data_IF_342284090641
#
_entry.id   IF_342284090641
#
_cell.length_a   1.000
_cell.length_b   1.000
_cell.length_c   1.000
_cell.angle_alpha   90.00
_cell.angle_beta   90.00
_cell.angle_gamma   90.00
#
_symmetry.space_group_name_H-M   'P 1'
#
loop_
_entity.id
_entity.type
_entity.pdbx_description
1 polymer ?
#
# COMPACT_ATOMS: atom_id res chain seq x y z
N UNK A 1 0.67 -3.92 14.21
CA UNK A 1 0.57 -4.98 13.46
C UNK A 1 -0.59 -5.18 13.07
N UNK A 2 -0.83 -5.35 12.12
CA UNK A 2 -2.39 -5.79 11.22
C UNK A 2 -2.81 -7.19 11.38
N UNK A 3 -3.89 -7.49 12.26
CA UNK A 3 -4.23 -9.24 11.97
C UNK A 3 -4.49 -9.17 10.51
N UNK A 4 -4.28 -10.67 9.62
CA UNK A 4 -4.30 -10.51 8.55
C UNK A 4 -5.82 -10.56 8.10
N UNK A 5 -6.56 -11.63 9.25
CA UNK A 5 -8.09 -11.83 8.39
C UNK A 5 -8.61 -10.22 8.79
N UNK A 6 -8.83 -9.21 8.91
CA UNK A 6 -9.07 -7.69 9.13
C UNK A 6 -8.99 -7.06 8.24
N UNK A 7 -10.04 -6.81 7.73
CA UNK A 7 -10.31 -5.54 6.41
C UNK A 7 -9.46 -4.35 6.95
N UNK A 8 -8.61 -4.19 6.28
CA UNK A 8 -7.60 -2.77 6.48
C UNK A 8 -8.49 -1.86 5.31
N UNK A 9 -9.18 -0.68 6.05
CA UNK A 9 -9.81 0.68 5.02
C UNK A 9 -8.73 1.40 4.84
N UNK A 10 -8.99 2.25 3.61
CA UNK A 10 -8.45 3.32 3.50
C UNK A 10 -8.64 4.49 4.53
N UNK A 11 -9.55 4.73 5.58
CA UNK A 11 -9.52 5.22 6.60
C UNK A 11 -8.62 4.88 7.52
N UNK A 12 -8.26 3.50 8.01
CA UNK A 12 -7.28 2.94 8.90
C UNK A 12 -5.89 3.36 8.12
N UNK A 13 -6.19 3.36 7.31
CA UNK A 13 -4.62 3.80 6.59
C UNK A 13 -4.15 5.52 6.55
N UNK A 14 -5.26 6.11 6.41
CA UNK A 14 -5.04 7.23 7.08
C UNK A 14 -4.99 7.77 8.12
N UNK A 15 -5.35 7.24 9.30
CA UNK A 15 -4.91 7.31 10.47
C UNK A 15 -4.16 7.18 11.22
N UNK A 16 -3.29 5.93 10.53
CA UNK A 16 -1.85 5.29 10.64
C UNK A 16 -0.96 6.19 10.61
N UNK A 17 -1.21 6.19 9.13
CA UNK A 17 -0.01 7.85 8.48
C UNK A 17 0.21 8.76 9.13
N UNK A 18 -1.03 9.53 9.47
CA UNK A 18 -0.84 10.57 9.81
C UNK A 18 -0.12 10.60 11.39
N UNK A 19 -0.43 9.78 12.16
CA UNK A 19 0.08 8.95 13.54
C UNK A 19 2.27 9.13 13.42
N UNK A 20 2.18 7.81 11.81
CA UNK A 20 3.80 7.56 12.11
C UNK A 20 4.43 9.42 11.19
N UNK A 21 3.56 9.55 10.87
CA UNK A 21 4.00 10.87 9.62
C UNK A 21 4.39 12.25 11.22
N UNK A 22 3.77 12.38 11.79
CA UNK A 22 4.02 13.03 13.32
C UNK A 22 4.97 12.36 14.02
N UNK A 23 5.22 11.38 14.16
CA UNK A 23 6.02 10.84 15.01
C UNK A 23 7.80 10.83 14.03
N UNK A 24 7.70 10.60 12.93
CA UNK A 24 9.10 10.85 12.15
C UNK A 24 9.26 12.61 12.39
N UNK A 25 8.35 13.35 12.25
CA UNK A 25 8.32 14.82 12.05
C UNK A 25 9.14 15.36 13.47
N UNK A 26 8.94 14.24 14.32
CA UNK A 26 9.32 14.44 15.85
C UNK A 26 10.84 14.40 15.73
N UNK A 27 11.06 13.45 14.73
CA UNK A 27 12.90 12.73 15.39
C UNK A 27 13.66 13.89 14.31
N UNK A 28 13.01 14.81 13.11
CA UNK A 28 13.79 15.51 12.34
C UNK A 28 14.09 14.84 11.23
N UNK A 29 13.47 14.05 11.11
CA UNK A 29 13.33 13.09 9.29
C UNK A 29 12.69 13.51 8.85
N UNK A 30 12.59 13.37 7.37
CA UNK A 30 11.42 13.59 6.40
C UNK A 30 10.62 12.22 6.57
N UNK A 31 9.51 12.41 6.59
CA UNK A 31 8.44 10.99 6.01
C UNK A 31 8.57 10.61 4.65
N UNK A 32 9.02 9.39 4.56
CA UNK A 32 8.73 8.90 3.13
C UNK A 32 7.69 7.83 2.82
N UNK A 33 6.75 8.57 2.14
CA UNK A 33 5.31 7.23 2.05
C UNK A 33 5.50 6.81 0.36
N UNK A 34 5.47 5.30 0.68
CA UNK A 34 6.00 4.19 -0.67
C UNK A 34 4.28 4.20 -0.91
N UNK A 35 3.75 4.09 -1.80
CA UNK A 35 2.56 3.38 -2.73
C UNK A 35 2.88 2.34 -2.90
N UNK A 36 1.17 1.51 -2.63
CA UNK A 36 0.48 0.74 -3.54
C UNK A 36 -0.81 0.74 -3.73
N UNK A 37 -2.01 1.28 -3.26
CA UNK A 37 -3.14 1.81 -3.84
C UNK A 37 -3.19 3.17 -3.95
N UNK A 38 -3.90 3.91 -5.38
CA UNK A 38 -3.69 4.99 -5.33
C UNK A 38 -5.17 5.59 -3.94
N UNK A 39 -6.33 4.82 -3.83
CA UNK A 39 -7.12 5.24 -3.53
C UNK A 39 -6.74 5.56 -1.53
N UNK A 40 -5.50 5.18 -1.52
CA UNK A 40 -5.34 5.44 -0.06
C UNK A 40 -4.71 6.49 -0.11
N UNK A 41 -3.94 7.50 -1.39
CA UNK A 41 -2.99 8.35 -0.98
C UNK A 41 -4.36 9.54 -1.42
N UNK A 42 -5.08 9.10 -2.20
CA UNK A 42 -6.00 10.12 -2.40
C UNK A 42 -6.85 10.45 -1.06
N UNK A 43 -7.17 9.79 -0.51
CA UNK A 43 -7.97 9.94 0.84
C UNK A 43 -6.94 10.49 2.23
N UNK A 44 -5.73 10.01 1.98
CA UNK A 44 -4.84 11.19 2.81
C UNK A 44 -4.58 12.56 2.44
N UNK A 45 -4.58 12.73 1.25
CA UNK A 45 -4.12 14.40 0.48
C UNK A 45 -5.58 14.94 0.84
N UNK A 46 -6.42 14.40 0.24
CA UNK A 46 -7.99 15.09 0.11
C UNK A 46 -8.44 15.24 1.22
N UNK A 47 -8.70 14.40 2.34
CA UNK A 47 -9.58 14.48 3.58
C UNK A 47 -9.09 15.65 4.12
N UNK A 48 -10.58 16.20 4.47
CA UNK A 48 -10.76 17.82 5.10
C UNK A 48 -10.86 17.70 6.50
N UNK A 49 -10.43 17.02 7.65
CA UNK A 49 -10.60 16.96 8.25
C UNK A 49 -9.00 17.38 8.59
N UNK A 50 -8.12 16.84 8.16
CA UNK A 50 -6.52 16.58 8.78
C UNK A 50 -5.86 17.54 7.47
N UNK A 51 -6.35 17.83 6.42
CA UNK A 51 -6.33 18.67 5.53
C UNK A 51 -4.52 18.96 4.94
N UNK A 52 -4.11 17.69 4.77
CA UNK A 52 -2.63 16.95 4.29
C UNK A 52 -1.87 18.33 3.63
N UNK A 53 -2.77 18.68 2.58
CA UNK A 53 -1.79 19.79 1.25
C UNK A 53 -1.65 21.07 2.34
N UNK A 54 -2.43 21.57 3.31
CA UNK A 54 -2.25 22.49 4.33
C UNK A 54 -1.19 22.61 5.01
N UNK A 55 -1.44 21.50 5.90
CA UNK A 55 -0.46 20.94 6.91
C UNK A 55 1.28 20.88 6.46
N UNK A 56 1.39 20.19 4.96
CA UNK A 56 2.88 19.58 4.70
C UNK A 56 3.18 20.25 3.79
N UNK A 57 4.34 20.80 3.47
CA UNK A 57 4.67 21.04 2.29
C UNK A 57 5.42 19.59 1.38
N UNK A 58 4.29 19.12 0.71
CA UNK A 58 4.95 17.69 0.19
C UNK A 58 5.50 17.75 -1.70
N UNK A 59 6.29 16.35 -1.63
CA UNK A 59 7.10 16.28 -2.55
C UNK A 59 6.40 15.03 -3.14
N UNK A 60 5.49 15.09 -4.42
CA UNK A 60 5.37 14.27 -5.50
C UNK A 60 6.37 13.77 -6.42
N UNK A 61 6.69 12.04 -6.44
CA UNK A 61 7.44 11.63 -7.51
C UNK A 61 6.68 10.43 -7.30
N UNK A 62 6.51 10.82 -9.24
CA UNK A 62 5.76 9.92 -10.48
C UNK A 62 7.29 8.76 -11.11
N UNK A 63 6.79 7.07 -10.63
CA UNK A 63 7.96 6.58 -11.70
C UNK A 63 6.97 6.43 -13.03
N UNK A 64 7.55 6.70 -13.81
CA UNK A 64 7.19 6.25 -15.34
C UNK A 64 7.48 5.24 -15.82
N UNK A 65 7.34 4.12 -16.60
CA UNK A 65 8.28 2.78 -17.54
C UNK A 65 7.07 2.64 -18.34
N UNK A 66 7.74 2.73 -19.79
CA UNK A 66 6.98 2.19 -20.88
C UNK A 66 5.66 0.82 -20.57
N UNK A 67 4.63 0.95 -21.10
CA UNK A 67 3.67 -0.97 -20.72
C UNK A 67 4.68 -1.89 -21.12
N UNK A 68 5.50 -1.70 -22.14
CA UNK A 68 5.99 -3.22 -23.08
C UNK A 68 6.72 -3.94 -21.53
N UNK A 69 7.75 -2.97 -21.18
CA UNK A 69 8.66 -2.97 -20.16
C UNK A 69 8.25 -3.32 -18.97
N UNK A 70 7.22 -2.68 -18.57
CA UNK A 70 6.49 -2.96 -17.36
C UNK A 70 6.01 -4.43 -17.45
N UNK A 71 5.21 -4.62 -18.24
CA UNK A 71 5.28 -6.05 -18.29
C UNK A 71 5.74 -7.31 -18.77
N UNK A 72 6.90 -6.78 -19.16
CA UNK A 72 7.99 -7.93 -19.31
C UNK A 72 8.74 -7.95 -17.62
N UNK A 73 8.78 -7.23 -17.21
CA UNK A 73 9.19 -7.25 -15.59
C UNK A 73 8.15 -7.91 -14.65
N UNK A 74 6.84 -7.72 -14.82
CA UNK A 74 5.98 -8.42 -14.08
C UNK A 74 6.13 -9.41 -14.09
N UNK A 75 5.70 -10.01 -15.38
CA UNK A 75 6.03 -11.31 -16.18
C UNK A 75 7.08 -12.30 -15.37
N UNK A 76 8.35 -11.91 -15.62
CA UNK A 76 9.36 -12.37 -14.80
C UNK A 76 9.33 -12.21 -13.57
N UNK A 77 8.84 -10.74 -12.76
CA UNK A 77 8.15 -11.31 -11.12
C UNK A 77 7.78 -12.45 -10.78
N UNK A 78 6.34 -12.72 -11.14
CA UNK A 78 5.65 -13.26 -11.23
C UNK A 78 6.71 -15.20 -11.43
N UNK A 79 6.83 -15.40 -12.41
CA UNK A 79 7.97 -16.24 -12.99
C UNK A 79 8.69 -16.68 -11.28
N UNK A 80 9.44 -15.49 -11.12
CA UNK A 80 9.98 -15.49 -9.88
C UNK A 80 9.56 -16.06 -8.25
N UNK A 81 8.14 -15.43 -8.50
CA UNK A 81 7.40 -16.16 -6.92
C UNK A 81 7.15 -17.42 -7.18
N UNK A 82 6.37 -17.40 -8.43
CA UNK A 82 6.27 -19.07 -8.42
C UNK A 82 7.08 -20.38 -8.11
N UNK A 83 8.69 -19.89 -8.59
CA UNK A 83 9.73 -20.68 -8.26
C UNK A 83 10.23 -20.60 -6.56
N UNK A 84 9.92 -19.41 -6.00
CA UNK A 84 10.12 -19.23 -5.11
C UNK A 84 8.75 -20.09 -3.82
N UNK A 85 7.67 -20.57 -4.33
CA UNK A 85 7.05 -21.51 -3.77
C UNK A 85 5.55 -20.97 -3.52
N UNK A 86 5.43 -19.62 -4.75
CA UNK A 86 4.00 -19.51 -4.35
C UNK A 86 2.42 -19.85 -4.18
N UNK A 87 2.42 -21.10 -4.73
CA UNK A 87 1.94 -21.80 -4.77
C UNK A 87 1.36 -22.92 -3.91
N UNK A 88 2.67 -22.83 -3.13
CA UNK A 88 2.56 -23.96 -2.03
C UNK A 88 2.01 -23.03 -0.76
N UNK A 89 2.29 -21.22 -0.96
CA UNK A 89 1.27 -20.55 0.35
C UNK A 89 0.55 -20.19 0.06
N UNK A 90 -0.19 -20.62 -1.33
CA UNK A 90 -1.47 -19.83 -1.67
C UNK A 90 -2.13 -21.76 -1.13
N UNK A 91 -1.82 -22.26 -1.37
CA UNK A 91 -2.33 -24.15 -1.00
C UNK A 91 -2.83 -23.64 0.83
N UNK A 92 -1.91 -22.88 1.57
CA UNK A 92 -2.17 -22.95 3.05
C UNK A 92 -3.62 -22.24 3.36
N UNK A 93 -4.07 -21.62 2.14
CA UNK A 93 -4.37 -20.21 2.74
C UNK A 93 -6.43 -20.00 2.06
N UNK A 94 -6.37 -21.10 0.57
CA UNK A 94 -7.30 -21.30 0.10
C UNK A 94 -8.18 -22.19 0.84
N UNK A 95 -9.41 -21.75 1.12
CA UNK A 95 -10.74 -21.78 1.76
C UNK A 95 -11.84 -22.10 0.57
N UNK A 96 -12.34 -23.24 0.48
CA UNK A 96 -13.78 -23.65 0.09
C UNK A 96 -14.67 -22.40 0.40
N UNK A 97 -15.55 -22.05 -0.41
CA UNK A 97 -16.81 -21.36 -0.54
C UNK A 97 -16.47 -20.07 0.51
N UNK A 98 -15.15 -19.20 0.62
CA UNK A 98 -14.71 -17.96 1.25
C UNK A 98 -15.02 -17.08 0.35
N UNK A 99 -15.52 -15.59 1.34
CA UNK A 99 -15.68 -14.56 0.07
C UNK A 99 -14.35 -14.09 -0.15
N UNK A 100 -14.39 -13.65 -1.42
CA UNK A 100 -12.59 -13.39 -1.57
C UNK A 100 -13.07 -11.97 -2.15
N UNK A 101 -13.66 -11.06 -2.25
CA UNK A 101 -14.34 -9.66 -2.28
C UNK A 101 -13.78 -8.98 -0.98
N UNK A 102 -13.97 -9.50 -0.30
CA UNK A 102 -13.18 -8.75 1.50
C UNK A 102 -11.41 -8.72 1.35
N UNK A 103 -10.79 -8.24 2.33
CA UNK A 103 -9.09 -8.73 2.60
C UNK A 103 -8.59 -10.17 2.55
N UNK A 104 -7.70 -9.42 2.65
CA UNK A 104 -6.64 -11.51 3.00
C UNK A 104 -7.49 -12.14 4.37
#
# INVERSE_FOLDING_TARGET
EIEPDSDFTAKDFLFASNDYIEKILKTHRVPIIIRGLNSCIEKLVEDHVFMFNYKYNSCYIWIDVERSILNCRVNMRVDKMVNAGLVDEVRKIVIADADYTKGI
#
